data_IF_378237381029
#
_entry.id   IF_378237381029
#
_cell.length_a   1.000
_cell.length_b   1.000
_cell.length_c   1.000
_cell.angle_alpha   90.00
_cell.angle_beta   90.00
_cell.angle_gamma   90.00
#
_symmetry.space_group_name_H-M   'P 1'
#
loop_
_entity.id
_entity.type
_entity.pdbx_description
1 polymer ?
#
# COMPACT_ATOMS: atom_id res chain seq x y z
N UNK A 1 -7.38 -13.15 -8.00
CA UNK A 1 -6.32 -12.81 -7.04
C UNK A 1 -6.36 -10.98 -7.10
N UNK A 2 -5.83 -10.56 -5.84
CA UNK A 2 -5.77 -9.43 -5.76
C UNK A 2 -4.41 -8.83 -5.23
N UNK A 3 -4.24 -8.09 -6.00
CA UNK A 3 -2.96 -7.49 -5.49
C UNK A 3 -2.87 -6.03 -4.52
N UNK A 4 -1.99 -6.06 -3.37
CA UNK A 4 -2.02 -5.44 -2.12
C UNK A 4 -0.37 -5.02 -2.17
N UNK A 5 -0.25 -4.21 -1.27
CA UNK A 5 0.80 -3.46 -1.06
C UNK A 5 1.33 -3.79 0.50
N UNK A 6 2.85 -4.22 0.44
CA UNK A 6 3.21 -4.75 2.17
C UNK A 6 4.29 -3.92 2.27
N UNK A 7 3.90 -3.06 3.19
CA UNK A 7 4.88 -2.32 3.96
C UNK A 7 5.56 -2.89 5.09
N UNK A 8 6.59 -3.04 5.08
CA UNK A 8 8.01 -3.66 6.57
C UNK A 8 8.06 -2.40 6.82
N UNK A 9 8.15 -1.98 7.82
CA UNK A 9 8.72 -0.74 8.91
C UNK A 9 10.46 -1.16 9.29
N UNK A 10 10.75 0.00 9.70
CA UNK A 10 12.41 -0.16 10.50
C UNK A 10 12.38 -1.00 11.59
N UNK A 11 11.09 -1.25 12.49
CA UNK A 11 10.97 -1.54 13.49
C UNK A 11 10.35 -3.20 13.33
N UNK A 12 10.24 -3.94 12.32
CA UNK A 12 10.25 -4.95 11.74
C UNK A 12 8.55 -5.30 11.82
N UNK A 13 7.87 -4.53 12.11
CA UNK A 13 5.90 -4.01 11.73
C UNK A 13 5.83 -4.53 10.34
N UNK A 14 5.10 -5.08 9.77
CA UNK A 14 4.50 -5.41 8.84
C UNK A 14 2.69 -5.29 8.70
N UNK A 15 2.90 -4.55 7.16
CA UNK A 15 0.90 -4.44 7.52
C UNK A 15 0.80 -4.35 5.90
N UNK A 16 -0.25 -5.03 5.48
CA UNK A 16 -0.84 -4.96 4.07
C UNK A 16 -1.84 -4.31 3.86
N UNK A 17 -1.77 -3.35 2.76
CA UNK A 17 -2.66 -2.00 2.48
C UNK A 17 -3.62 -2.66 1.37
N UNK A 18 -4.54 -2.70 1.39
CA UNK A 18 -5.46 -2.97 0.11
C UNK A 18 -5.01 -1.67 -1.20
N UNK A 19 -4.37 -1.15 -1.84
CA UNK A 19 -3.71 -0.42 -2.77
C UNK A 19 -3.79 -0.52 -3.86
N UNK A 20 -3.27 -0.21 -4.72
CA UNK A 20 -3.27 -0.36 -6.34
C UNK A 20 -1.74 -0.03 -6.67
N UNK A 21 -1.44 1.21 -5.86
CA UNK A 21 0.11 1.57 -6.25
C UNK A 21 0.36 2.27 -5.31
N UNK A 22 1.98 2.72 -5.06
CA UNK A 22 2.43 3.51 -3.86
C UNK A 22 3.36 4.64 -4.68
N UNK A 23 3.72 5.95 -4.39
CA UNK A 23 4.24 7.11 -4.91
C UNK A 23 5.10 7.61 -3.87
N UNK A 24 6.77 7.75 -3.67
CA UNK A 24 7.37 8.54 -2.79
C UNK A 24 7.41 10.18 -3.34
N UNK A 25 7.61 11.18 -2.51
CA UNK A 25 7.21 12.37 -2.79
C UNK A 25 8.22 13.11 -2.09
N UNK A 26 8.45 14.16 -2.32
CA UNK A 26 9.84 15.31 -2.24
C UNK A 26 9.76 15.47 -0.54
N UNK A 27 8.28 15.26 -0.20
CA UNK A 27 7.89 15.85 1.72
C UNK A 27 8.23 14.66 2.09
N UNK A 28 9.19 13.86 2.23
CA UNK A 28 8.87 12.81 2.74
C UNK A 28 8.26 11.92 3.02
N UNK A 29 7.15 11.60 2.34
CA UNK A 29 6.22 10.37 2.60
C UNK A 29 6.15 10.11 1.14
N UNK A 30 5.40 8.35 1.60
CA UNK A 30 5.20 7.56 0.87
C UNK A 30 3.16 7.76 0.73
N UNK A 31 3.51 8.02 -0.30
CA UNK A 31 1.52 7.56 -0.45
C UNK A 31 0.69 6.61 -1.07
N UNK A 32 -0.06 5.93 -0.73
CA UNK A 32 -0.39 4.60 -1.19
C UNK A 32 -1.97 4.51 -1.32
N UNK A 33 -1.90 4.49 -2.98
CA UNK A 33 -3.09 4.91 -3.77
C UNK A 33 -4.31 3.65 -4.60
N UNK A 34 -5.40 3.98 -4.67
CA UNK A 34 -6.43 2.98 -5.22
C UNK A 34 -6.80 3.79 -6.22
N UNK A 35 -6.72 3.04 -7.54
CA UNK A 35 -7.79 3.74 -8.79
C UNK A 35 -8.70 3.66 -8.51
N UNK A 36 -9.90 4.43 -8.90
CA UNK A 36 -10.93 3.85 -8.97
C UNK A 36 -11.62 4.29 -10.38
N UNK A 37 -11.37 4.97 -11.41
CA UNK A 37 -11.55 5.01 -12.52
C UNK A 37 -10.55 6.10 -12.77
N UNK A 38 -10.53 6.26 -14.42
CA UNK A 38 -9.53 6.92 -15.06
C UNK A 38 -9.31 8.60 -14.49
N UNK A 39 -8.65 8.55 -14.15
CA UNK A 39 -7.88 10.00 -13.26
C UNK A 39 -8.56 10.36 -12.13
N UNK A 40 -8.93 9.37 -11.47
CA UNK A 40 -9.63 9.20 -10.33
C UNK A 40 -8.76 8.00 -9.08
N UNK A 41 -8.08 8.64 -8.17
CA UNK A 41 -7.88 8.17 -7.21
C UNK A 41 -7.79 8.37 -5.64
N UNK A 42 -7.77 7.82 -5.16
CA UNK A 42 -7.90 7.77 -3.64
C UNK A 42 -6.96 7.34 -2.65
N UNK A 43 -5.98 8.05 -1.80
CA UNK A 43 -4.85 8.07 -1.39
C UNK A 43 -5.29 7.16 0.26
N UNK A 44 -5.18 5.88 0.57
CA UNK A 44 -5.38 5.50 1.26
C UNK A 44 -4.43 5.49 3.13
N UNK A 45 -3.21 5.37 2.33
CA UNK A 45 -2.04 5.70 3.67
C UNK A 45 -0.95 6.77 2.86
N UNK A 46 -0.83 7.21 4.20
CA UNK A 46 0.40 8.47 3.96
C UNK A 46 1.11 7.48 4.84
N UNK A 47 2.29 7.12 4.44
CA UNK A 47 3.27 6.84 5.35
C UNK A 47 4.11 7.72 5.39
N UNK A 48 5.32 8.34 6.81
CA UNK A 48 6.92 8.60 6.59
C UNK A 48 8.33 7.98 5.86
N UNK A 49 8.62 8.30 5.27
CA UNK A 49 9.51 7.39 4.15
C UNK A 49 10.47 7.09 5.18
N UNK A 50 11.10 7.58 6.16
CA UNK A 50 11.83 7.47 6.67
C UNK A 50 11.50 6.19 7.93
N UNK A 51 10.51 5.87 7.71
CA UNK A 51 9.85 4.77 9.09
C UNK A 51 9.90 3.57 7.77
N UNK A 52 10.09 3.52 6.70
CA UNK A 52 9.27 2.49 5.76
C UNK A 52 11.42 1.74 5.52
N UNK A 53 11.36 0.83 6.10
CA UNK A 53 12.08 -0.59 5.60
C UNK A 53 12.53 -0.92 4.14
N UNK A 54 11.21 -1.20 3.69
CA UNK A 54 11.24 -1.80 2.02
C UNK A 54 9.29 -1.73 2.03
N UNK A 55 8.80 -1.70 0.62
CA UNK A 55 7.56 -1.94 0.11
C UNK A 55 7.52 -3.07 -1.16
N UNK A 56 6.60 -3.74 -1.15
CA UNK A 56 6.55 -4.96 -2.54
C UNK A 56 5.21 -4.78 -3.06
N UNK A 57 4.74 -5.14 -3.96
CA UNK A 57 3.48 -5.66 -4.32
C UNK A 57 3.21 -7.02 -3.60
N UNK A 58 1.80 -7.59 -3.70
CA UNK A 58 2.22 -8.98 -3.25
C UNK A 58 0.76 -9.23 -3.89
N UNK A 59 0.91 -10.60 -4.66
CA UNK A 59 -0.66 -11.23 -4.65
C UNK A 59 -1.41 -11.99 -3.53
N UNK A 60 -2.69 -11.88 -3.20
CA UNK A 60 -3.63 -12.66 -2.43
C UNK A 60 -4.40 -12.94 -3.28
N UNK A 61 -4.47 -14.53 -2.61
CA UNK A 61 -6.09 -14.98 -3.21
C UNK A 61 -7.06 -14.15 -2.43
N UNK A 62 -8.30 -14.28 -3.33
CA UNK A 62 -9.30 -13.33 -3.06
C UNK A 62 -10.10 -14.11 -3.02
N UNK A 63 -10.86 -14.34 -1.53
CA UNK A 63 -11.72 -14.98 -1.52
C UNK A 63 -12.71 -14.45 -0.53
N UNK A 64 -13.88 -14.96 -0.99
CA UNK A 64 -15.28 -14.46 -0.11
C UNK A 64 -15.54 -15.45 1.66
N UNK A 65 -15.20 -14.23 2.36
CA UNK A 65 -15.20 -14.42 3.59
C UNK A 65 -16.65 -14.96 4.35
N UNK A 66 -16.98 -16.43 4.30
CA UNK A 66 -18.01 -17.00 4.44
C UNK A 66 -17.95 -17.02 5.88
N UNK A 67 -19.26 -16.20 6.46
CA UNK A 67 -19.22 -16.40 8.24
C UNK A 67 -20.55 -16.83 8.29
#
# INVERSE_FOLDING_TARGET
MKTMVKVVFKDEMKCLFDADTFRFEDNGFCYLEIFHEEDDYETVACISTSEIKYLMFVEVEEWVEVL
#
